data_IF_421178477434
#
_entry.id   IF_421178477434
#
_cell.length_a   1.000
_cell.length_b   1.000
_cell.length_c   1.000
_cell.angle_alpha   90.00
_cell.angle_beta   90.00
_cell.angle_gamma   90.00
#
_symmetry.space_group_name_H-M   'P 1'
#
loop_
_entity.id
_entity.type
_entity.pdbx_description
1 polymer ?
#
# COMPACT_ATOMS: atom_id res chain seq x y z
N UNK A 1 12.67 -0.72 12.30
CA UNK A 1 12.56 0.37 10.97
C UNK A 1 12.74 1.44 11.65
N UNK A 2 13.37 2.25 10.51
CA UNK A 2 12.85 3.29 10.22
C UNK A 2 11.45 4.02 10.06
N UNK A 3 11.20 5.26 10.78
CA UNK A 3 9.81 5.82 10.82
C UNK A 3 9.51 6.39 8.98
N UNK A 4 8.25 5.12 9.08
CA UNK A 4 7.49 5.18 7.33
C UNK A 4 6.88 6.62 7.51
N UNK A 5 6.88 7.19 6.26
CA UNK A 5 6.78 8.74 5.75
C UNK A 5 5.36 7.91 4.81
N UNK A 6 4.77 8.96 5.33
CA UNK A 6 3.24 9.17 4.36
C UNK A 6 2.62 10.40 4.07
N UNK A 7 1.69 9.67 2.66
CA UNK A 7 1.69 11.09 1.97
C UNK A 7 0.05 10.72 1.56
N UNK A 8 -1.00 11.17 1.98
CA UNK A 8 -2.50 10.95 0.99
C UNK A 8 -2.61 12.07 0.29
N UNK A 9 -3.26 12.14 -0.62
CA UNK A 9 -3.89 12.89 -1.64
C UNK A 9 -5.38 13.81 -1.27
N UNK A 10 -5.25 14.46 -0.98
CA UNK A 10 -6.65 15.62 -0.31
C UNK A 10 -8.24 15.25 -1.47
N UNK A 11 -7.93 14.11 -2.43
CA UNK A 11 -9.44 13.49 -2.62
C UNK A 11 -9.72 12.40 -1.76
N UNK A 12 -10.92 12.96 -0.88
CA UNK A 12 -11.45 12.26 0.42
C UNK A 12 -12.60 11.32 -0.14
N UNK A 13 -13.29 9.85 -0.37
CA UNK A 13 -14.19 9.14 -0.51
C UNK A 13 -14.85 8.64 0.82
N UNK A 14 -16.57 9.13 0.61
CA UNK A 14 -17.10 9.37 2.39
C UNK A 14 -17.47 7.73 2.38
N UNK A 15 -16.29 7.43 3.47
CA UNK A 15 -16.46 5.87 3.91
C UNK A 15 -17.23 5.02 3.81
N UNK A 16 -16.84 4.15 2.12
CA UNK A 16 -17.61 3.06 1.54
C UNK A 16 -16.91 1.70 1.96
N UNK A 17 -17.50 1.43 2.80
CA UNK A 17 -17.23 -0.36 3.39
C UNK A 17 -16.51 -1.14 1.83
N UNK A 18 -17.15 -1.02 0.99
CA UNK A 18 -16.23 -1.83 -0.05
C UNK A 18 -15.05 -1.14 -0.38
N UNK A 19 -15.05 0.22 -0.05
CA UNK A 19 -13.22 0.96 -0.91
C UNK A 19 -12.48 0.39 -0.02
N UNK A 20 -13.04 0.65 1.81
CA UNK A 20 -11.16 -0.01 2.65
C UNK A 20 -11.24 -1.67 2.67
N UNK A 21 -12.65 -2.21 2.37
CA UNK A 21 -11.90 -3.83 2.08
C UNK A 21 -11.17 -4.45 0.98
N UNK A 22 -11.27 -3.32 0.10
CA UNK A 22 -10.55 -3.73 -1.47
C UNK A 22 -9.40 -3.14 -1.32
N UNK A 23 -9.08 -1.96 -0.47
CA UNK A 23 -7.88 -1.62 -0.66
C UNK A 23 -6.88 -2.15 0.90
N UNK A 24 -7.76 -2.23 1.83
CA UNK A 24 -6.70 -3.77 2.93
C UNK A 24 -6.55 -5.02 1.72
N UNK A 25 -7.32 -5.54 1.33
CA UNK A 25 -7.02 -6.75 0.49
C UNK A 25 -6.48 -6.48 -0.53
N UNK A 26 -6.63 -5.99 -1.35
CA UNK A 26 -5.34 -5.70 -2.43
C UNK A 26 -3.75 -5.59 -1.90
N UNK A 27 -3.44 -4.14 -0.15
CA UNK A 27 -2.38 -4.69 0.21
C UNK A 27 -2.11 -5.48 0.51
N UNK A 28 -3.00 -6.54 1.58
CA UNK A 28 -2.43 -7.77 2.18
C UNK A 28 -2.31 -8.59 1.08
N UNK A 29 -2.75 -8.95 -0.12
CA UNK A 29 -2.31 -9.76 -1.16
C UNK A 29 -0.96 -9.28 -2.00
N UNK A 30 -0.72 -8.25 -2.05
CA UNK A 30 0.85 -7.73 -2.39
C UNK A 30 2.03 -8.02 -1.42
N UNK A 31 1.57 -7.83 -0.79
CA UNK A 31 2.64 -7.90 0.97
C UNK A 31 3.04 -9.21 1.13
N UNK A 32 1.99 -10.38 0.64
CA UNK A 32 1.94 -11.91 1.03
C UNK A 32 2.56 -12.11 -0.26
N UNK A 33 2.97 -11.75 -0.72
CA UNK A 33 3.58 -11.91 -2.32
C UNK A 33 5.02 -11.49 -2.10
N UNK A 34 5.12 -10.64 -0.85
CA UNK A 34 7.10 -10.04 -0.97
C UNK A 34 8.21 -11.02 -0.73
N UNK A 35 8.86 -11.53 -1.27
CA UNK A 35 10.20 -12.04 -0.90
C UNK A 35 11.06 -11.66 0.52
N UNK A 36 11.56 -12.63 0.72
CA UNK A 36 11.98 -12.23 2.49
C UNK A 36 13.85 -11.48 1.87
N UNK A 37 14.17 -11.48 0.77
CA UNK A 37 15.12 -10.51 0.25
C UNK A 37 15.26 -10.39 -1.12
N UNK A 38 16.15 -9.16 -1.22
CA UNK A 38 16.09 -8.59 -2.82
C UNK A 38 15.26 -7.68 -3.43
N UNK A 39 15.22 -7.37 -4.47
CA UNK A 39 14.32 -6.60 -5.01
C UNK A 39 13.13 -7.04 -5.18
N UNK A 40 11.71 -6.70 -5.02
CA UNK A 40 10.91 -6.59 -5.03
C UNK A 40 9.76 -5.90 -5.97
N UNK A 41 9.40 -5.62 -6.89
CA UNK A 41 8.28 -4.93 -7.74
C UNK A 41 7.16 -5.95 -7.87
N UNK A 42 5.70 -5.39 -7.12
CA UNK A 42 4.50 -6.12 -7.61
C UNK A 42 3.71 -4.99 -7.70
N UNK A 43 2.29 -4.96 -8.61
CA UNK A 43 1.44 -4.65 -8.75
C UNK A 43 -0.20 -5.68 -8.42
N UNK A 44 -0.76 -5.01 -7.83
CA UNK A 44 -2.07 -6.12 -7.46
C UNK A 44 -3.57 -5.01 -7.63
N UNK A 45 -3.96 -5.18 -8.39
CA UNK A 45 -5.07 -4.66 -8.73
C UNK A 45 -6.51 -5.29 -7.93
N UNK A 46 -7.19 -4.72 -8.24
CA UNK A 46 -8.84 -5.03 -7.29
C UNK A 46 -9.93 -4.12 -7.43
N UNK A 47 -10.76 -5.05 -8.22
CA UNK A 47 -12.39 -4.09 -8.26
C UNK A 47 -13.33 -5.10 -7.83
N UNK A 48 -13.68 -4.57 -7.25
CA UNK A 48 -15.16 -4.62 -6.54
C UNK A 48 -16.26 -3.95 -5.84
N UNK A 49 -17.79 -4.06 -6.09
CA UNK A 49 -18.54 -3.11 -5.77
C UNK A 49 -18.38 -1.56 -6.43
N UNK A 50 -17.31 -1.48 -8.05
CA UNK A 50 -17.44 -0.10 -8.64
C UNK A 50 -16.27 0.49 -8.34
N UNK A 51 -15.53 -0.21 -7.02
CA UNK A 51 -14.11 0.28 -6.52
C UNK A 51 -13.35 -0.15 -7.15
N UNK A 52 -12.71 0.65 -8.08
CA UNK A 52 -10.79 -0.01 -8.31
C UNK A 52 -9.98 0.60 -7.33
N UNK A 53 -9.36 -0.71 -7.13
CA UNK A 53 -8.18 -0.19 -6.23
C UNK A 53 -6.52 -1.09 -7.42
N UNK A 54 -5.77 -0.08 -7.64
CA UNK A 54 -4.48 -0.50 -7.93
C UNK A 54 -3.60 -0.29 -6.97
N UNK A 55 -2.49 -0.83 -6.62
CA UNK A 55 -1.47 -1.45 -5.43
C UNK A 55 -0.10 -1.52 -5.67
N UNK A 56 0.79 -0.69 -5.81
CA UNK A 56 2.19 -0.80 -6.26
C UNK A 56 2.81 -1.03 -4.89
N UNK A 57 3.68 -1.99 -4.58
CA UNK A 57 4.60 -2.56 -3.57
C UNK A 57 6.24 -2.70 -4.04
N UNK A 58 7.06 -1.65 -3.55
CA UNK A 58 8.43 -1.70 -3.75
C UNK A 58 9.54 -2.12 -2.88
N UNK A 59 10.45 -3.09 -2.92
CA UNK A 59 11.88 -2.92 -1.98
C UNK A 59 12.84 -2.45 -3.12
N UNK A 60 14.01 -2.10 -2.23
CA UNK A 60 15.05 -2.02 -2.35
C UNK A 60 16.02 -3.24 -2.54
N UNK A 61 17.03 -3.49 -3.12
CA UNK A 61 17.54 -4.92 -3.46
C UNK A 61 18.59 -5.41 -2.22
N UNK A 62 18.78 -4.47 -1.00
CA UNK A 62 19.65 -4.91 -0.32
C UNK A 62 18.39 -4.80 1.18
N UNK A 63 17.11 -4.75 0.95
CA UNK A 63 16.38 -4.67 2.10
C UNK A 63 16.13 -6.18 2.69
N UNK A 64 16.65 -6.66 3.78
CA UNK A 64 16.78 -7.56 4.65
C UNK A 64 15.28 -7.59 5.06
N UNK A 65 14.37 -8.66 4.86
CA UNK A 65 12.61 -8.75 4.87
C UNK A 65 12.00 -7.73 4.51
N UNK A 66 11.97 -7.70 3.09
CA UNK A 66 10.69 -6.72 2.45
C UNK A 66 9.45 -6.95 2.81
N UNK A 67 8.99 -8.06 3.07
CA UNK A 67 7.92 -8.75 3.52
C UNK A 67 7.57 -7.96 5.16
N UNK A 68 8.69 -7.70 6.13
CA UNK A 68 8.22 -7.12 7.37
C UNK A 68 8.15 -5.53 7.15
N UNK A 69 8.95 -5.30 6.31
CA UNK A 69 8.86 -3.79 6.05
C UNK A 69 7.71 -3.14 4.92
N UNK A 70 7.46 -4.11 3.60
CA UNK A 70 6.04 -3.52 4.13
C UNK A 70 4.95 -3.63 4.50
N UNK A 71 4.89 -5.00 5.43
CA UNK A 71 3.95 -4.62 6.11
C UNK A 71 3.72 -4.01 7.16
N UNK A 72 5.09 -3.32 7.80
CA UNK A 72 5.09 -2.07 8.82
C UNK A 72 4.48 -1.00 8.27
N UNK A 73 4.78 -0.87 7.19
CA UNK A 73 4.32 0.81 6.06
C UNK A 73 2.81 0.41 5.76
N UNK A 74 2.14 -0.54 5.46
CA UNK A 74 0.70 -0.85 5.16
C UNK A 74 0.07 -0.82 6.28
N UNK A 75 0.06 -0.88 7.18
CA UNK A 75 -0.36 -0.60 9.07
C UNK A 75 -0.69 1.23 8.92
N UNK A 76 0.87 1.37 8.87
CA UNK A 76 0.25 2.55 9.21
C UNK A 76 -0.07 3.57 8.19
N UNK A 77 0.18 3.01 6.64
CA UNK A 77 -0.51 3.57 5.33
C UNK A 77 -2.04 4.11 5.40
N UNK A 78 -2.97 2.54 5.95
CA UNK A 78 -4.49 2.22 6.35
C UNK A 78 -4.76 3.40 7.49
N UNK A 79 -4.05 3.14 8.33
CA UNK A 79 -4.85 3.84 9.54
C UNK A 79 -4.24 5.58 9.45
N UNK A 80 -3.60 6.24 8.46
CA UNK A 80 -2.59 7.73 8.07
C UNK A 80 -4.12 8.22 7.15
N UNK A 81 -3.90 6.92 6.09
CA UNK A 81 -5.23 7.86 4.88
C UNK A 81 -6.21 7.44 4.88
N UNK A 82 -6.60 6.32 5.56
CA UNK A 82 -8.19 6.25 6.41
C UNK A 82 -9.24 5.72 5.09
N UNK A 83 -9.91 6.66 4.38
CA UNK A 83 -10.54 6.60 3.30
C UNK A 83 -10.05 7.85 2.36
N UNK A 84 -8.69 7.62 2.04
CA UNK A 84 -8.38 8.98 0.36
C UNK A 84 -7.92 7.89 0.05
N UNK A 85 -8.20 8.29 -1.44
CA UNK A 85 -8.32 7.58 -2.89
C UNK A 85 -6.69 7.29 -3.23
N UNK A 86 -6.29 8.19 -2.43
CA UNK A 86 -4.37 7.27 -3.02
C UNK A 86 -3.85 7.91 -1.38
N UNK A 87 -3.17 6.71 -1.62
CA UNK A 87 -2.41 6.83 -0.31
C UNK A 87 -0.87 5.96 -0.71
N UNK A 88 0.24 6.83 -0.27
CA UNK A 88 1.23 6.31 -0.31
C UNK A 88 2.45 6.34 1.19
N UNK A 89 3.10 5.04 1.59
CA UNK A 89 3.77 5.04 2.44
C UNK A 89 5.54 4.46 1.86
N UNK A 90 5.85 4.98 2.70
CA UNK A 90 7.57 4.48 2.28
C UNK A 90 8.80 4.76 3.37
N UNK A 91 9.46 4.15 3.81
CA UNK A 91 10.51 4.01 4.96
C UNK A 91 11.70 4.63 3.50
N UNK A 92 12.11 5.95 4.07
CA UNK A 92 13.15 6.44 3.11
C UNK A 92 14.57 6.19 3.38
N UNK A 93 15.04 4.87 3.28
CA UNK A 93 16.12 4.63 3.45
C UNK A 93 16.78 3.64 2.29
N UNK A 94 18.39 3.28 2.36
CA UNK A 94 18.97 2.51 1.03
C UNK A 94 18.40 1.16 1.47
N UNK A 95 17.64 0.56 2.48
CA UNK A 95 17.29 -0.37 2.69
C UNK A 95 15.73 -0.52 3.00
N UNK A 96 15.01 0.54 2.05
CA UNK A 96 13.60 1.17 1.82
C UNK A 96 12.63 0.42 1.60
N UNK A 97 11.52 0.04 1.66
CA UNK A 97 10.31 -0.03 1.15
C UNK A 97 9.39 0.70 1.30
N UNK A 98 8.56 0.98 -0.41
CA UNK A 98 7.59 1.78 -0.14
C UNK A 98 5.87 1.02 -0.80
N UNK A 99 5.01 1.05 -0.29
CA UNK A 99 3.49 0.95 -1.09
C UNK A 99 3.20 1.86 -1.39
N UNK A 100 2.26 2.06 -2.36
CA UNK A 100 1.22 2.98 -2.88
C UNK A 100 0.37 2.28 -3.41
N UNK A 101 -1.16 2.71 -3.32
CA UNK A 101 -2.20 2.21 -3.55
C UNK A 101 -3.03 3.71 -4.56
N UNK A 102 -3.88 3.42 -5.60
CA UNK A 102 -4.32 4.26 -6.10
C UNK A 102 -5.97 3.93 -6.15
N UNK A 103 -6.93 4.13 -5.32
CA UNK A 103 -8.15 3.71 -5.81
C UNK A 103 -9.20 4.70 -6.86
N UNK A 104 -9.83 4.41 -7.35
CA UNK A 104 -11.02 5.42 -7.87
C UNK A 104 -12.41 4.44 -7.51
N UNK A 105 -13.34 5.26 -7.10
CA UNK A 105 -14.97 4.76 -7.34
C UNK A 105 -15.42 5.61 -8.54
N UNK A 106 -16.43 4.78 -9.48
CA UNK A 106 -17.22 5.09 -10.65
C UNK A 106 -18.36 5.08 -10.09
N UNK A 107 -18.71 6.24 -9.44
CA UNK A 107 -20.39 5.93 -8.77
C UNK A 107 -21.04 7.34 -10.19
#
# INVERSE_FOLDING_TARGET
>A
FPDPHFGCDSSFVERVQPFHDNVEHAINTVVSTAPESGTFHATQREEKGGVKVDVEANCASQTTRCSDCLLHVSDGLLHFCEARLVGVGRIPSNDGCSISYQASANY
#
